data_IF_377829119178
#
_entry.id   IF_377829119178
#
_cell.length_a   1.000
_cell.length_b   1.000
_cell.length_c   1.000
_cell.angle_alpha   90.00
_cell.angle_beta   90.00
_cell.angle_gamma   90.00
#
_symmetry.space_group_name_H-M   'P 1'
#
loop_
_entity.id
_entity.type
_entity.pdbx_description
1 polymer ?
#
# COMPACT_ATOMS: atom_id res chain seq x y z
N UNK A 1 3.43 -18.06 15.59
CA UNK A 1 4.53 -17.92 15.80
C UNK A 1 5.33 -17.39 14.94
N UNK A 2 5.23 -17.28 13.37
CA UNK A 2 5.85 -15.94 12.69
C UNK A 2 5.29 -14.63 12.59
N UNK A 3 4.07 -14.87 12.49
CA UNK A 3 2.86 -13.62 12.68
C UNK A 3 3.30 -12.41 13.99
N UNK A 4 3.65 -13.46 15.15
CA UNK A 4 4.24 -12.96 16.35
C UNK A 4 5.49 -12.19 16.52
N UNK A 5 6.55 -12.64 15.81
CA UNK A 5 7.94 -12.24 15.58
C UNK A 5 7.69 -11.39 14.82
N UNK A 6 7.49 -11.42 13.62
CA UNK A 6 7.31 -10.36 12.57
C UNK A 6 6.33 -8.98 13.44
N UNK A 7 5.37 -8.73 13.88
CA UNK A 7 4.83 -8.01 14.57
C UNK A 7 5.88 -7.49 15.46
N UNK A 8 6.76 -8.24 16.32
CA UNK A 8 7.88 -7.19 17.19
C UNK A 8 8.94 -6.66 16.78
N UNK A 9 9.65 -7.34 15.41
CA UNK A 9 10.33 -6.94 14.55
C UNK A 9 9.84 -5.51 13.86
N UNK A 10 8.88 -5.62 13.41
CA UNK A 10 7.96 -4.57 12.80
C UNK A 10 7.72 -3.12 13.85
N UNK A 11 7.29 -3.92 15.14
CA UNK A 11 6.92 -2.70 16.03
C UNK A 11 8.26 -2.07 16.59
N UNK A 12 9.29 -2.98 16.31
CA UNK A 12 11.25 -1.90 16.79
C UNK A 12 11.91 -1.31 15.84
N UNK A 13 11.87 -2.14 14.09
CA UNK A 13 12.15 -1.67 13.06
C UNK A 13 11.22 -0.13 12.43
N UNK A 14 10.19 -0.44 12.42
CA UNK A 14 9.63 0.86 11.77
C UNK A 14 9.90 2.23 12.13
N UNK A 15 10.60 2.46 13.27
CA UNK A 15 10.36 3.95 13.17
C UNK A 15 11.73 4.35 12.34
N UNK A 16 12.87 3.11 12.48
CA UNK A 16 13.83 3.47 11.90
C UNK A 16 13.97 3.09 10.00
N UNK A 17 13.06 2.46 9.96
CA UNK A 17 13.13 2.19 8.73
C UNK A 17 11.80 2.97 7.69
N UNK A 18 11.25 3.40 8.53
CA UNK A 18 10.12 5.06 7.42
C UNK A 18 11.29 6.00 7.67
N UNK A 19 12.47 6.41 8.96
CA UNK A 19 12.77 7.48 8.47
C UNK A 19 13.72 7.39 7.72
N UNK A 20 14.53 6.36 7.60
CA UNK A 20 15.99 5.97 6.98
C UNK A 20 15.29 6.21 5.36
N UNK A 21 14.76 5.19 5.24
CA UNK A 21 14.30 4.92 3.18
C UNK A 21 13.02 4.81 2.94
N UNK A 22 11.98 5.64 3.78
CA UNK A 22 10.53 5.23 3.47
C UNK A 22 9.62 4.47 3.35
N UNK A 23 9.99 3.29 4.26
CA UNK A 23 9.64 1.65 4.53
C UNK A 23 8.26 2.39 4.45
N UNK A 24 7.15 1.88 4.26
CA UNK A 24 5.35 1.90 4.22
C UNK A 24 4.78 1.23 4.97
N UNK A 25 4.06 1.59 5.58
CA UNK A 25 3.23 1.18 7.01
C UNK A 25 1.35 0.68 6.55
N UNK A 26 1.58 -0.62 6.60
CA UNK A 26 -0.28 -1.36 6.96
C UNK A 26 -0.45 -0.78 8.27
N UNK A 27 -1.65 -0.40 8.29
CA UNK A 27 -2.15 -0.27 10.04
C UNK A 27 -3.49 -1.21 10.01
N UNK A 28 -3.05 -2.33 10.63
CA UNK A 28 -4.52 -3.14 11.22
C UNK A 28 -5.14 -2.81 12.40
N UNK A 29 -6.47 -1.90 12.47
CA UNK A 29 -6.83 -1.64 13.64
C UNK A 29 -7.89 -2.85 13.86
N UNK A 30 -7.52 -3.78 15.58
CA UNK A 30 -8.45 -4.71 15.83
C UNK A 30 -8.48 -5.12 16.96
N UNK A 31 -9.87 -4.99 18.02
CA UNK A 31 -9.36 -5.37 19.57
C UNK A 31 -9.43 -6.46 19.85
N UNK A 32 -10.23 -7.53 19.44
CA UNK A 32 -10.62 -8.87 19.21
C UNK A 32 -9.15 -9.58 19.15
N UNK A 33 -8.62 -10.07 20.21
CA UNK A 33 -7.46 -11.24 19.72
C UNK A 33 -7.77 -12.34 18.87
N UNK A 34 -8.98 -12.57 19.05
CA UNK A 34 -9.82 -13.74 18.10
C UNK A 34 -9.57 -13.42 16.57
N UNK A 35 -9.73 -12.21 16.28
CA UNK A 35 -9.73 -11.44 14.83
C UNK A 35 -8.16 -11.53 14.44
N UNK A 36 -7.65 -10.24 15.23
CA UNK A 36 -6.47 -10.03 14.80
C UNK A 36 -5.59 -11.51 14.65
N UNK A 37 -5.78 -12.53 14.96
CA UNK A 37 -4.78 -13.62 15.97
C UNK A 37 -4.96 -14.45 14.50
N UNK A 38 -6.55 -14.12 13.85
CA UNK A 38 -6.44 -15.22 12.49
C UNK A 38 -6.03 -13.83 11.16
N UNK A 39 -6.06 -12.92 11.13
CA UNK A 39 -6.23 -11.81 10.24
C UNK A 39 -4.41 -11.57 10.26
N UNK A 40 -3.38 -11.54 11.32
CA UNK A 40 -1.89 -11.04 11.08
C UNK A 40 -1.18 -12.01 10.40
N UNK A 41 -1.38 -13.47 10.60
CA UNK A 41 -0.52 -14.73 10.04
C UNK A 41 -1.12 -14.27 8.13
N UNK A 42 -2.12 -14.26 7.94
CA UNK A 42 -2.63 -14.19 6.61
C UNK A 42 -2.57 -12.72 5.91
N UNK A 43 -1.81 -11.46 6.39
CA UNK A 43 -1.34 -10.52 6.19
C UNK A 43 0.37 -10.43 6.31
N UNK A 44 0.61 -11.21 6.96
CA UNK A 44 2.17 -11.38 6.73
C UNK A 44 2.49 -12.34 5.93
N UNK A 45 1.97 -13.54 5.89
CA UNK A 45 1.95 -14.46 4.55
C UNK A 45 1.90 -13.86 3.43
N UNK A 46 0.72 -13.04 3.44
CA UNK A 46 0.99 -12.30 1.52
C UNK A 46 2.23 -11.33 1.63
N UNK A 47 2.30 -10.29 2.37
CA UNK A 47 2.99 -9.23 2.42
C UNK A 47 4.50 -9.95 1.99
N UNK A 48 4.80 -10.82 2.83
CA UNK A 48 5.91 -11.50 2.80
C UNK A 48 6.45 -12.04 1.10
N UNK A 49 5.32 -12.93 0.99
CA UNK A 49 5.21 -13.35 -0.69
C UNK A 49 4.97 -12.81 -1.78
N UNK A 50 4.68 -11.40 -1.53
CA UNK A 50 4.63 -10.41 -2.53
C UNK A 50 6.14 -9.70 -2.90
N UNK A 51 6.29 -9.58 -1.61
CA UNK A 51 8.09 -8.84 -1.58
C UNK A 51 8.80 -10.49 -1.98
N UNK A 52 8.82 -11.25 -1.95
CA UNK A 52 9.65 -12.15 -2.36
C UNK A 52 9.92 -12.11 -3.83
N UNK A 53 8.18 -12.33 -4.21
CA UNK A 53 8.17 -12.19 -5.83
C UNK A 53 8.90 -10.91 -6.51
N UNK A 54 8.60 -9.66 -5.75
CA UNK A 54 9.24 -8.88 -6.24
C UNK A 54 10.72 -8.63 -6.38
N UNK A 55 11.11 -9.33 -5.15
CA UNK A 55 12.97 -9.08 -5.19
C UNK A 55 13.47 -10.37 -5.82
N UNK A 56 12.36 -10.76 -6.44
CA UNK A 56 13.14 -11.82 -7.70
C UNK A 56 13.54 -11.08 -9.13
N UNK A 57 12.91 -9.70 -9.48
CA UNK A 57 13.43 -8.56 -10.53
C UNK A 57 14.75 -7.63 -10.43
N UNK A 58 15.38 -7.95 -8.70
CA UNK A 58 16.60 -8.25 -8.13
C UNK A 58 17.88 -8.53 -8.89
N UNK A 59 18.74 -7.46 -9.57
CA UNK A 59 19.98 -8.35 -10.26
C UNK A 59 20.80 -9.19 -9.21
N UNK A 60 20.98 -8.89 -8.19
CA UNK A 60 21.66 -9.85 -7.69
C UNK A 60 21.17 -10.06 -5.98
N UNK A 61 21.56 -11.25 -5.11
CA UNK A 61 21.25 -11.24 -3.67
C UNK A 61 21.31 -10.07 -2.88
N UNK A 62 22.41 -9.59 -3.24
CA UNK A 62 22.80 -7.97 -2.02
C UNK A 62 20.72 -6.89 -2.16
N UNK A 63 20.69 -6.94 -3.45
CA UNK A 63 19.49 -5.98 -3.67
C UNK A 63 17.97 -6.54 -3.07
N UNK A 64 18.06 -8.08 -3.42
CA UNK A 64 17.37 -8.96 -2.96
C UNK A 64 17.01 -8.90 -1.25
N UNK A 65 18.05 -8.98 -0.81
CA UNK A 65 17.99 -8.56 0.62
C UNK A 65 17.09 -7.28 0.74
N UNK A 66 17.98 -6.08 0.24
CA UNK A 66 17.36 -4.70 0.46
C UNK A 66 15.96 -4.70 0.11
N UNK A 67 15.46 -5.18 -0.74
CA UNK A 67 13.83 -5.30 -1.18
C UNK A 67 13.20 -5.72 -0.16
N UNK A 68 13.41 -7.15 0.61
CA UNK A 68 12.74 -7.62 1.55
C UNK A 68 12.76 -6.96 2.84
N UNK A 69 13.87 -5.95 2.88
CA UNK A 69 14.14 -5.64 4.34
C UNK A 69 12.82 -4.18 4.08
N UNK A 70 12.83 -4.12 3.19
CA UNK A 70 12.09 -2.46 2.76
C UNK A 70 10.23 -2.89 2.31
N UNK A 71 10.08 -4.34 2.54
CA UNK A 71 8.67 -4.44 2.85
C UNK A 71 7.96 -3.83 4.11
N UNK A 72 6.65 -2.92 3.16
CA UNK A 72 5.59 -2.50 4.24
C UNK A 72 5.57 -3.72 5.75
N UNK A 73 5.85 -2.56 6.89
CA UNK A 73 5.40 -2.82 7.84
C UNK A 73 4.13 -3.33 8.35
N UNK A 74 3.71 -4.03 9.13
CA UNK A 74 2.26 -3.97 10.09
C UNK A 74 2.46 -3.29 11.44
N UNK A 75 1.42 -2.32 11.58
CA UNK A 75 1.05 -1.82 12.83
C UNK A 75 -0.31 -2.48 13.23
N UNK A 76 -0.24 -3.36 14.89
CA UNK A 76 -1.58 -3.06 15.30
C UNK A 76 -2.01 -2.33 16.15
N UNK A 77 -3.17 -1.48 16.29
CA UNK A 77 -3.85 -0.57 16.48
C UNK A 77 -4.95 -1.85 17.47
N UNK A 78 -4.92 -1.45 18.72
CA UNK A 78 -5.88 -1.97 19.49
C UNK A 78 -7.47 -0.98 20.36
N UNK A 79 -7.01 0.26 19.99
CA UNK A 79 -7.64 1.16 20.50
C UNK A 79 -7.82 2.72 19.60
N UNK A 80 -8.72 3.46 19.43
CA UNK A 80 -9.21 4.53 18.88
C UNK A 80 -7.98 5.54 19.08
N UNK A 81 -7.57 5.81 19.91
CA UNK A 81 -6.30 6.14 20.87
C UNK A 81 -4.98 6.25 20.03
N UNK A 82 -4.83 4.85 20.07
CA UNK A 82 -3.81 3.46 19.15
C UNK A 82 -3.79 4.33 17.63
N UNK A 83 -4.90 4.21 17.43
CA UNK A 83 -4.91 4.35 15.84
C UNK A 83 -4.61 5.57 15.46
N UNK A 84 -5.32 6.69 16.38
CA UNK A 84 -4.56 7.80 16.06
C UNK A 84 -2.87 8.22 16.24
N UNK A 85 -2.74 7.86 17.30
CA UNK A 85 -1.58 7.69 17.88
C UNK A 85 -0.25 7.13 16.55
N UNK A 86 -0.85 6.18 15.66
CA UNK A 86 -0.05 5.39 15.09
C UNK A 86 -0.24 6.28 13.70
N UNK A 87 -1.65 6.67 13.28
CA UNK A 87 -1.55 7.64 12.01
C UNK A 87 -0.95 8.44 11.93
N UNK A 88 -1.09 9.42 12.90
CA UNK A 88 -0.16 11.05 13.23
C UNK A 88 1.10 10.54 12.75
N UNK A 89 1.87 9.34 13.82
CA UNK A 89 2.91 9.22 13.50
C UNK A 89 3.64 8.74 11.87
N UNK A 90 2.97 8.13 11.11
CA UNK A 90 3.03 7.63 9.98
C UNK A 90 2.50 8.11 9.26
N UNK A 91 1.39 9.14 9.06
CA UNK A 91 0.44 9.58 8.09
C UNK A 91 0.99 9.61 6.36
N UNK A 92 2.50 10.35 6.20
CA UNK A 92 3.11 10.29 5.04
C UNK A 92 2.96 8.78 4.65
N UNK A 93 3.62 7.69 5.37
CA UNK A 93 4.23 6.67 4.63
C UNK A 93 3.11 5.44 5.03
N UNK A 94 1.36 5.43 5.19
CA UNK A 94 0.27 4.81 5.21
C UNK A 94 0.53 4.11 3.79
N UNK A 95 0.73 3.15 3.38
CA UNK A 95 0.08 2.31 2.25
C UNK A 95 -1.18 1.71 2.23
N UNK A 96 -2.11 1.70 3.02
CA UNK A 96 -3.05 1.30 3.05
C UNK A 96 -3.62 0.57 4.89
N UNK A 97 -5.34 1.16 5.22
CA UNK A 97 -5.56 1.23 6.40
C UNK A 97 -6.64 -0.06 6.34
N UNK A 98 -6.52 -1.25 7.55
CA UNK A 98 -7.15 -2.25 7.38
C UNK A 98 -8.12 -1.86 8.85
N UNK A 99 -9.19 -1.57 9.38
CA UNK A 99 -10.27 -1.20 10.55
C UNK A 99 -11.21 -2.47 10.67
N UNK A 100 -11.41 -2.94 11.97
CA UNK A 100 -12.52 -2.96 12.49
C UNK A 100 -13.42 -2.07 12.27
N UNK A 101 -15.23 -1.97 12.44
CA UNK A 101 -15.68 -1.30 13.10
C UNK A 101 -16.31 -0.60 14.11
N UNK A 102 -16.11 -1.51 14.86
CA UNK A 102 -16.50 -2.21 16.11
C UNK A 102 -14.85 -1.98 17.41
N UNK A 103 -14.33 -1.08 17.69
CA UNK A 103 -13.31 -1.26 18.94
C UNK A 103 -13.31 -0.56 20.36
N UNK A 104 -12.60 -0.38 20.72
CA UNK A 104 -12.45 0.26 21.98
C UNK A 104 -12.22 1.70 21.54
N UNK A 105 -12.60 2.60 22.87
CA UNK A 105 -12.47 4.40 22.43
C UNK A 105 -12.68 4.35 23.72
N UNK A 106 -12.13 5.67 24.37
CA UNK A 106 -12.28 6.07 26.02
C UNK A 106 -12.49 4.75 26.94
N UNK A 107 -12.18 4.13 26.37
CA UNK A 107 -12.06 2.75 27.27
C UNK A 107 -13.15 2.07 27.43
N UNK A 108 -14.77 2.34 26.62
CA UNK A 108 -15.72 1.64 26.00
C UNK A 108 -15.68 0.99 24.93
N UNK A 109 -16.34 0.25 24.60
CA UNK A 109 -16.24 -0.49 23.17
C UNK A 109 -17.39 0.52 21.92
N UNK A 110 -16.98 0.99 21.39
CA UNK A 110 -17.64 2.05 20.15
C UNK A 110 -18.28 0.94 19.33
N UNK A 111 -19.30 0.77 19.02
CA UNK A 111 -19.45 0.21 17.88
C UNK A 111 -19.67 1.30 16.17
N UNK A 112 -18.94 2.22 16.10
CA UNK A 112 -18.56 3.32 14.97
C UNK A 112 -17.26 3.91 15.06
N UNK A 113 -16.44 3.10 16.30
CA UNK A 113 -15.13 4.24 16.34
C UNK A 113 -14.14 3.56 14.99
N UNK A 114 -14.39 2.73 14.11
CA UNK A 114 -13.86 2.45 12.67
C UNK A 114 -14.41 3.58 11.89
N UNK A 115 -15.76 3.46 11.71
CA UNK A 115 -16.56 4.94 10.58
C UNK A 115 -15.39 6.28 11.46
N UNK A 116 -15.92 6.55 12.76
CA UNK A 116 -14.87 7.72 12.95
C UNK A 116 -13.56 8.14 12.58
N UNK A 117 -12.72 6.88 12.82
CA UNK A 117 -11.51 6.53 12.48
C UNK A 117 -11.02 6.79 11.19
N UNK A 118 -12.00 6.41 10.35
CA UNK A 118 -12.05 6.73 8.85
C UNK A 118 -12.42 7.98 8.25
N UNK A 119 -13.36 9.03 9.13
CA UNK A 119 -13.48 9.97 8.86
C UNK A 119 -12.54 11.06 9.57
N UNK A 120 -11.73 10.90 10.18
CA UNK A 120 -10.65 11.19 10.71
C UNK A 120 -9.65 11.05 9.70
N UNK A 121 -9.44 10.28 9.14
CA UNK A 121 -7.96 10.16 8.32
C UNK A 121 -8.62 10.82 7.14
N UNK A 122 -9.86 10.96 6.47
CA UNK A 122 -10.47 11.29 5.38
C UNK A 122 -10.26 13.28 6.24
N UNK A 123 -10.59 13.54 6.91
CA UNK A 123 -10.41 14.87 7.31
C UNK A 123 -8.74 15.59 7.04
N UNK A 124 -8.09 14.66 6.76
CA UNK A 124 -6.82 15.35 6.49
C UNK A 124 -6.41 15.64 5.29
N UNK A 125 -7.09 14.71 4.55
CA UNK A 125 -7.02 15.47 2.76
C UNK A 125 -6.14 14.56 1.89
N UNK A 126 -5.78 13.14 2.77
CA UNK A 126 -4.67 11.96 2.33
C UNK A 126 -5.64 11.10 1.78
N UNK A 127 -5.28 11.00 0.37
CA UNK A 127 -5.97 9.75 -0.01
C UNK A 127 -5.42 8.17 -0.08
N UNK A 128 -5.45 7.75 1.24
CA UNK A 128 -5.32 6.29 1.62
C UNK A 128 -6.61 5.44 1.67
N UNK A 129 -5.52 4.19 1.04
CA UNK A 129 -7.00 3.36 1.01
C UNK A 129 -7.34 2.79 2.81
N UNK A 130 -8.80 2.57 2.57
CA UNK A 130 -9.33 2.33 3.52
C UNK A 130 -10.14 0.84 3.46
N UNK A 131 -10.09 -0.19 4.49
CA UNK A 131 -10.87 -1.19 4.13
C UNK A 131 -11.36 -1.13 5.51
N UNK A 132 -12.48 -1.41 5.59
CA UNK A 132 -13.74 -1.06 6.62
C UNK A 132 -14.28 -2.91 7.19
N UNK A 133 -13.89 -3.48 7.85
CA UNK A 133 -14.52 -5.25 8.39
C UNK A 133 -15.14 -4.91 9.28
N UNK A 134 -16.29 -5.72 8.98
CA UNK A 134 -17.14 -6.00 10.14
C UNK A 134 -17.64 -7.49 10.30
N UNK A 135 -18.34 -7.77 11.32
CA UNK A 135 -19.45 -9.21 11.50
C UNK A 135 -20.87 -8.81 11.00
N UNK A 136 -21.14 -7.43 10.77
CA UNK A 136 -22.40 -7.05 10.32
C UNK A 136 -22.47 -6.78 8.80
N UNK A 137 -23.09 -6.96 7.78
CA UNK A 137 -23.21 -6.82 6.12
C UNK A 137 -23.76 -5.20 7.02
N UNK A 138 -24.44 -5.01 6.91
CA UNK A 138 -25.44 -3.46 7.30
C UNK A 138 -24.49 -2.25 7.39
N UNK A 139 -23.30 -2.46 8.36
CA UNK A 139 -22.07 -1.61 8.05
C UNK A 139 -21.06 -1.29 7.17
N UNK A 140 -22.30 -1.92 5.76
CA UNK A 140 -21.08 -1.64 4.33
C UNK A 140 -21.87 -0.24 3.75
N UNK A 141 -22.68 0.41 4.43
CA UNK A 141 -23.00 1.73 3.67
C UNK A 141 -22.27 2.73 4.89
N UNK A 142 -21.31 2.41 5.58
CA UNK A 142 -20.51 3.17 6.57
C UNK A 142 -18.92 3.37 5.52
N UNK A 143 -18.58 1.97 4.91
CA UNK A 143 -17.61 1.69 4.07
C UNK A 143 -18.08 2.80 2.51
N UNK A 144 -19.30 2.67 2.35
CA UNK A 144 -19.42 3.39 0.98
C UNK A 144 -19.16 4.97 1.38
N UNK A 145 -19.86 5.48 2.66
CA UNK A 145 -19.75 7.12 2.80
C UNK A 145 -18.30 7.06 3.08
N UNK A 146 -17.13 6.20 3.38
CA UNK A 146 -15.62 6.55 3.55
C UNK A 146 -15.21 6.86 2.02
N UNK A 147 -16.09 5.99 0.79
CA UNK A 147 -14.98 5.63 -0.11
C UNK A 147 -14.09 4.67 -0.12
N UNK A 148 -14.34 3.57 0.92
CA UNK A 148 -13.67 2.98 1.37
C UNK A 148 -14.36 1.07 0.87
N UNK A 149 -13.33 0.20 0.88
CA UNK A 149 -13.83 -1.07 0.33
C UNK A 149 -14.12 -1.69 2.12
N UNK A 150 -15.31 -2.58 1.70
CA UNK A 150 -15.72 -3.28 2.46
C UNK A 150 -15.40 -5.01 2.95
N UNK A 151 -15.20 -5.39 3.99
CA UNK A 151 -15.37 -6.69 3.97
C UNK A 151 -16.14 -7.28 5.10
N UNK A 152 -16.67 -8.23 5.16
CA UNK A 152 -17.69 -9.10 5.87
C UNK A 152 -16.73 -10.45 6.87
N UNK A 153 -16.46 -9.89 8.12
CA UNK A 153 -15.31 -10.57 9.10
C UNK A 153 -15.99 -12.01 8.82
N UNK A 154 -17.60 -12.59 8.81
CA UNK A 154 -17.74 -13.82 9.18
C UNK A 154 -18.26 -14.61 7.20
N UNK A 155 -17.54 -13.72 6.64
CA UNK A 155 -17.49 -14.67 5.36
C UNK A 155 -16.73 -15.85 5.29
N UNK A 156 -17.02 -16.88 4.85
CA UNK A 156 -15.72 -18.20 4.43
C UNK A 156 -14.99 -17.44 3.87
N UNK A 157 -14.87 -16.72 2.80
CA UNK A 157 -13.65 -16.49 1.91
C UNK A 157 -12.93 -15.23 2.96
N UNK A 158 -13.28 -14.82 3.60
CA UNK A 158 -12.95 -13.58 4.25
C UNK A 158 -10.81 -13.55 4.48
N UNK A 159 -10.10 -14.74 4.38
CA UNK A 159 -8.41 -14.48 3.71
C UNK A 159 -8.64 -14.13 2.23
N UNK A 160 -9.54 -14.46 1.77
CA UNK A 160 -9.11 -14.18 0.12
C UNK A 160 -10.04 -13.05 -0.11
N UNK A 161 -11.23 -12.90 0.50
CA UNK A 161 -11.45 -11.22 0.47
C UNK A 161 -10.50 -10.36 1.06
N UNK A 162 -9.89 -10.27 1.88
CA UNK A 162 -8.12 -9.95 2.94
C UNK A 162 -7.46 -9.47 1.37
N UNK A 163 -7.19 -10.46 1.09
CA UNK A 163 -5.97 -11.01 -0.05
C UNK A 163 -6.14 -10.07 -1.18
N UNK A 164 -7.59 -10.02 -1.75
CA UNK A 164 -7.73 -9.76 -3.03
C UNK A 164 -8.08 -7.75 -2.20
N UNK A 165 -8.37 -7.30 -1.49
CA UNK A 165 -8.41 -5.68 -1.45
C UNK A 165 -7.57 -5.30 -0.97
N UNK A 166 -6.26 -5.49 -0.46
CA UNK A 166 -5.35 -5.83 -0.39
C UNK A 166 -4.31 -5.66 -1.67
N UNK A 167 -4.45 -6.46 -2.29
CA UNK A 167 -3.93 -6.56 -3.73
C UNK A 167 -4.37 -5.32 -4.56
N UNK A 168 -5.67 -5.27 -4.39
CA UNK A 168 -6.33 -4.12 -5.59
C UNK A 168 -6.18 -2.90 -5.37
N UNK A 169 -5.62 -2.29 -3.73
CA UNK A 169 -6.17 -1.06 -3.48
C UNK A 169 -4.73 -0.79 -2.73
N UNK A 170 -3.83 -1.75 -1.98
CA UNK A 170 -2.74 -1.06 -1.81
C UNK A 170 -1.87 -1.34 -2.50
N UNK A 171 -1.51 -1.38 -3.77
CA UNK A 171 -0.86 -1.50 -4.89
C UNK A 171 0.20 -2.71 -5.38
N UNK A 172 -0.38 -3.77 -4.24
CA UNK A 172 0.30 -5.10 -4.44
C UNK A 172 -0.32 -5.96 -6.03
N UNK A 173 0.36 -7.24 -6.16
CA UNK A 173 0.11 -7.59 -7.53
C UNK A 173 0.17 -6.60 -8.68
N UNK A 174 -0.64 -6.94 -10.00
CA UNK A 174 -0.23 -6.66 -11.39
C UNK A 174 -1.32 -4.95 -11.30
N UNK A 175 -0.55 -4.14 -11.83
CA UNK A 175 -1.14 -2.53 -11.91
C UNK A 175 -2.25 -2.41 -13.11
N UNK A 176 -3.65 -2.58 -12.62
CA UNK A 176 -4.83 -2.56 -13.45
C UNK A 176 -5.26 -1.08 -14.20
N UNK A 177 -4.45 -0.95 -15.46
CA UNK A 177 -5.41 0.90 -15.96
C UNK A 177 -6.54 0.06 -16.13
N UNK A 178 -7.36 0.90 -15.58
CA UNK A 178 -9.10 1.36 -15.79
C UNK A 178 -9.57 2.29 -16.68
N UNK A 179 -10.28 2.29 -17.12
CA UNK A 179 -11.11 3.69 -17.75
C UNK A 179 -11.99 4.45 -16.91
N UNK A 180 -12.08 5.16 -16.13
CA UNK A 180 -12.39 6.25 -15.54
C UNK A 180 -13.78 6.56 -15.24
N UNK A 181 -14.71 6.07 -16.91
CA UNK A 181 -16.03 6.11 -16.79
C UNK A 181 -16.33 4.88 -16.78
N UNK A 182 -16.32 4.07 -17.32
CA UNK A 182 -16.80 2.63 -17.67
C UNK A 182 -16.40 1.49 -16.80
N UNK A 183 -15.49 1.67 -15.55
CA UNK A 183 -14.75 0.97 -14.68
C UNK A 183 -14.07 -0.31 -15.45
N UNK A 184 -14.53 -0.43 -16.78
CA UNK A 184 -13.46 -0.96 -17.38
C UNK A 184 -11.80 -1.64 -17.14
N UNK A 185 -11.40 -2.47 -17.21
CA UNK A 185 -9.80 -2.70 -17.42
C UNK A 185 -9.09 -2.64 -18.99
N UNK A 186 -8.63 -1.44 -18.89
CA UNK A 186 -8.16 -1.24 -20.59
C UNK A 186 -6.80 -1.96 -21.06
N UNK A 187 -6.12 -2.29 -19.49
CA UNK A 187 -4.44 -2.90 -19.40
C UNK A 187 -4.33 -3.16 -18.31
N UNK A 188 -3.10 -4.67 -18.17
CA UNK A 188 -2.55 -4.68 -17.22
C UNK A 188 -1.04 -4.72 -17.41
N UNK A 189 -0.27 -4.44 -16.23
CA UNK A 189 1.23 -3.70 -16.17
C UNK A 189 1.73 -4.63 -14.91
N UNK A 190 2.46 -5.76 -15.37
CA UNK A 190 2.93 -6.61 -14.38
C UNK A 190 4.48 -6.42 -13.33
N UNK A 191 5.06 -5.73 -14.30
CA UNK A 191 6.52 -5.51 -13.70
C UNK A 191 6.98 -3.58 -14.18
N UNK A 192 7.87 -3.24 -13.89
CA UNK A 192 8.76 -1.77 -14.44
C UNK A 192 9.06 -2.12 -15.80
N UNK A 193 9.15 -3.32 -16.41
CA UNK A 193 9.73 -2.89 -17.59
C UNK A 193 8.83 -3.52 -18.44
N UNK A 194 7.30 -3.77 -18.07
CA UNK A 194 5.93 -4.24 -19.02
C UNK A 194 5.70 -2.38 -18.85
N UNK A 195 5.73 -1.64 -17.12
CA UNK A 195 5.51 -0.26 -17.06
C UNK A 195 5.90 0.68 -18.50
N UNK A 196 6.88 -0.07 -18.11
CA UNK A 196 8.17 1.23 -19.33
C UNK A 196 7.87 1.10 -21.06
N UNK A 197 7.15 -0.25 -21.31
CA UNK A 197 6.75 -0.41 -22.75
C UNK A 197 5.57 0.09 -22.80
N UNK A 198 4.12 0.02 -22.07
CA UNK A 198 3.12 0.61 -22.11
C UNK A 198 2.86 2.12 -21.87
N UNK A 199 3.61 2.66 -21.17
CA UNK A 199 2.90 4.20 -20.48
C UNK A 199 2.87 5.31 -21.23
N UNK A 200 3.12 5.00 -22.82
CA UNK A 200 2.59 5.71 -23.95
C UNK A 200 1.51 5.93 -24.51
N UNK A 201 1.16 4.27 -23.91
CA UNK A 201 0.05 3.63 -24.68
C UNK A 201 -1.50 3.53 -23.79
N UNK A 202 -1.20 4.78 -22.28
CA UNK A 202 -2.20 4.57 -21.50
C UNK A 202 -2.93 6.21 -21.93
N UNK A 203 -4.32 5.79 -21.93
CA UNK A 203 -5.45 7.58 -22.17
C UNK A 203 -4.82 7.99 -21.08
N UNK A 204 -4.83 9.47 -21.83
CA UNK A 204 -5.43 10.83 -20.63
C UNK A 204 -5.97 10.82 -19.59
N UNK A 205 -7.40 10.00 -19.52
CA UNK A 205 -8.16 10.19 -18.68
C UNK A 205 -7.52 9.15 -17.32
N UNK A 206 -7.08 8.06 -17.82
CA UNK A 206 -6.97 6.99 -17.24
C UNK A 206 -5.33 7.60 -16.44
N UNK A 207 -4.78 8.30 -17.40
CA UNK A 207 -3.14 8.65 -16.78
C UNK A 207 -3.54 9.64 -15.81
N UNK A 208 -4.23 10.42 -15.48
CA UNK A 208 -5.13 11.27 -14.57
C UNK A 208 -5.83 11.14 -13.50
N UNK A 209 -6.83 9.64 -14.24
CA UNK A 209 -7.60 8.96 -12.99
C UNK A 209 -6.51 8.41 -12.19
N UNK A 210 -5.33 7.74 -12.57
CA UNK A 210 -4.30 6.70 -11.63
C UNK A 210 -3.64 7.88 -10.64
N UNK A 211 -2.77 8.76 -11.69
CA UNK A 211 -2.01 9.87 -10.89
C UNK A 211 -2.56 10.63 -9.73
N UNK A 212 -3.77 11.03 -10.01
CA UNK A 212 -4.60 11.46 -9.01
C UNK A 212 -5.23 11.32 -7.28
N UNK A 213 -5.01 9.98 -7.77
CA UNK A 213 -4.76 8.82 -6.24
C UNK A 213 -4.08 7.88 -5.99
N UNK A 214 -2.85 8.32 -6.47
CA UNK A 214 -1.79 7.76 -5.71
C UNK A 214 -1.67 6.31 -6.41
N UNK A 215 -1.91 5.86 -7.62
CA UNK A 215 -1.97 4.51 -7.71
C UNK A 215 -0.58 3.81 -8.12
N UNK A 216 -0.25 5.23 -9.16
CA UNK A 216 1.56 4.77 -9.36
C UNK A 216 2.31 4.80 -8.22
N UNK A 217 2.33 5.91 -7.63
CA UNK A 217 3.21 5.71 -6.26
C UNK A 217 3.04 4.20 -5.28
N UNK A 218 1.89 3.62 -5.11
CA UNK A 218 1.37 2.48 -4.22
C UNK A 218 2.15 1.78 -4.85
N UNK A 219 1.79 1.22 -6.37
CA UNK A 219 2.50 -0.12 -7.22
C UNK A 219 4.06 0.04 -6.56
N UNK A 220 4.95 1.44 -7.17
CA UNK A 220 6.15 2.11 -6.58
C UNK A 220 6.25 1.42 -4.79
N UNK A 221 6.12 1.95 -4.44
CA UNK A 221 6.11 1.25 -2.68
C UNK A 221 5.99 0.44 -2.37
N UNK A 222 5.13 -0.83 -3.21
CA UNK A 222 4.55 -1.98 -2.76
C UNK A 222 5.80 -2.76 -2.96
N UNK A 223 7.04 -2.43 -4.13
CA UNK A 223 8.12 -2.67 -4.45
C UNK A 223 9.05 -2.41 -4.24
N UNK A 224 8.97 -1.68 -2.95
CA UNK A 224 10.34 -1.45 -1.82
C UNK A 224 11.04 0.17 -3.29
N UNK A 225 10.31 0.41 -4.01
CA UNK A 225 11.03 1.54 -5.07
C UNK A 225 10.67 2.49 -4.28
N UNK A 226 11.45 3.36 -3.00
CA UNK A 226 10.95 4.55 -2.67
C UNK A 226 11.01 5.99 -3.50
N UNK A 227 12.15 6.32 -3.90
CA UNK A 227 12.71 7.43 -4.78
C UNK A 227 11.82 7.33 -5.85
N UNK A 228 11.54 7.00 -6.87
CA UNK A 228 10.39 7.26 -8.01
C UNK A 228 8.89 7.22 -7.21
N UNK A 229 8.42 6.48 -6.16
CA UNK A 229 7.43 6.12 -5.53
C UNK A 229 6.98 7.61 -4.90
N UNK A 230 8.14 8.24 -4.43
CA UNK A 230 8.41 9.60 -3.63
C UNK A 230 8.03 10.60 -4.60
N UNK A 231 8.37 10.66 -5.58
CA UNK A 231 8.37 11.53 -6.81
C UNK A 231 6.75 11.67 -7.11
N UNK A 232 6.34 10.33 -7.69
CA UNK A 232 5.37 10.12 -8.18
C UNK A 232 3.97 10.80 -6.97
N UNK A 233 4.23 10.29 -6.28
CA UNK A 233 3.34 11.00 -4.69
C UNK A 233 3.10 11.95 -4.81
N UNK A 234 3.84 13.10 -5.41
CA UNK A 234 3.75 14.69 -5.01
C UNK A 234 3.77 15.25 -6.47
N UNK A 235 3.16 14.27 -7.54
CA UNK A 235 3.20 14.67 -8.51
C UNK A 235 1.35 15.14 -8.51
N UNK A 236 1.34 16.95 -8.96
CA UNK A 236 -0.02 17.23 -9.08
C UNK A 236 -0.43 17.30 -10.99
N UNK A 237 -1.27 16.77 -11.05
CA UNK A 237 -1.77 16.77 -12.53
C UNK A 237 -1.88 18.09 -13.18
N UNK A 238 -2.78 18.88 -12.12
CA UNK A 238 -2.88 20.12 -12.84
C UNK A 238 -1.77 20.91 -13.22
N UNK A 239 -0.53 20.28 -12.76
CA UNK A 239 0.92 20.93 -13.34
C UNK A 239 1.05 20.72 -14.75
N UNK A 240 0.22 19.76 -15.59
CA UNK A 240 0.92 18.98 -16.76
C UNK A 240 -0.55 20.25 -17.69
N UNK A 241 0.49 20.47 -18.72
CA UNK A 241 -1.06 20.79 -20.04
C UNK A 241 -1.16 20.07 -21.09
N UNK A 242 0.21 18.84 -20.63
CA UNK A 242 0.73 17.78 -21.94
C UNK A 242 0.28 16.59 -21.09
N UNK A 243 -0.08 15.49 -21.01
CA UNK A 243 -0.16 14.35 -20.50
C UNK A 243 1.44 13.28 -20.74
N UNK A 244 1.50 14.02 -22.06
CA UNK A 244 2.85 13.26 -22.34
C UNK A 244 3.78 13.62 -22.00
N UNK A 245 4.18 15.18 -20.78
CA UNK A 245 4.91 14.90 -20.38
C UNK A 245 4.79 14.38 -18.88
N UNK A 246 3.87 14.02 -18.39
CA UNK A 246 4.02 13.14 -17.03
C UNK A 246 3.76 11.50 -17.64
N UNK A 247 3.96 11.33 -18.53
CA UNK A 247 4.06 9.88 -19.37
C UNK A 247 5.80 9.99 -19.31
N UNK A 248 6.34 11.23 -19.54
CA UNK A 248 7.97 10.94 -20.13
C UNK A 248 8.33 11.05 -18.27
N UNK A 249 7.88 12.13 -17.46
CA UNK A 249 8.41 11.86 -15.98
C UNK A 249 8.27 10.35 -15.77
N UNK A 250 7.12 9.43 -15.78
CA UNK A 250 7.37 7.88 -15.65
C UNK A 250 8.33 7.37 -16.02
N UNK A 251 8.00 7.52 -17.34
CA UNK A 251 9.57 6.87 -18.15
C UNK A 251 10.74 7.15 -17.78
N UNK A 252 11.32 8.36 -17.51
CA UNK A 252 12.54 8.74 -17.24
C UNK A 252 12.63 8.06 -15.80
N UNK A 253 12.14 8.12 -14.32
CA UNK A 253 12.18 7.97 -13.53
C UNK A 253 12.42 6.22 -13.70
N UNK A 254 11.67 5.48 -14.26
CA UNK A 254 12.11 3.98 -14.01
C UNK A 254 13.29 3.60 -15.12
N UNK A 255 13.65 4.78 -16.19
CA UNK A 255 15.12 4.31 -16.95
C UNK A 255 16.14 4.98 -15.99
N UNK A 256 15.91 6.09 -14.76
CA UNK A 256 17.14 6.49 -14.00
C UNK A 256 16.96 5.30 -13.04
N UNK A 257 15.96 4.70 -12.12
CA UNK A 257 15.70 4.11 -11.15
C UNK A 257 16.33 2.74 -11.86
N UNK A 258 16.47 2.09 -12.89
CA UNK A 258 16.68 1.24 -13.46
C UNK A 258 18.62 1.21 -13.59
N UNK A 259 18.90 2.41 -14.24
CA UNK A 259 20.30 2.57 -14.35
C UNK A 259 21.00 2.97 -13.13
N UNK A 260 20.64 3.19 -12.00
CA UNK A 260 21.56 3.23 -10.76
C UNK A 260 21.45 2.69 -10.14
N UNK A 261 20.65 1.35 -10.39
CA UNK A 261 20.59 -0.24 -10.01
C UNK A 261 21.59 -0.69 -10.73
N UNK A 262 21.87 -0.53 -11.86
CA UNK A 262 22.89 -1.06 -13.08
C UNK A 262 24.43 -0.90 -12.74
N UNK A 263 24.35 0.50 -12.50
CA UNK A 263 25.67 0.87 -11.86
C UNK A 263 26.32 0.37 -10.59
N UNK A 264 25.90 0.51 -9.57
CA UNK A 264 26.22 -0.09 -8.52
C UNK A 264 26.25 -1.77 -8.52
N UNK A 265 25.86 -2.53 -9.70
CA UNK A 265 26.09 -3.42 -10.20
C UNK A 265 27.60 -3.68 -10.41
N UNK A 266 27.86 -2.76 -11.45
CA UNK A 266 29.47 -2.92 -12.10
C UNK A 266 30.35 -2.44 -11.42
N UNK A 267 30.00 -1.54 -10.03
CA UNK A 267 31.23 -1.05 -9.45
C UNK A 267 31.97 -1.93 -8.50
N UNK A 268 30.50 -2.90 -8.12
CA UNK A 268 31.35 -4.34 -7.29
C UNK A 268 31.74 -5.44 -8.21
N UNK A 269 31.99 -5.17 -9.24
CA UNK A 269 32.70 -6.09 -10.42
C UNK A 269 34.00 -5.29 -10.38
N UNK A 270 33.88 -4.16 -10.43
CA UNK A 270 35.64 -3.49 -10.49
C UNK A 270 36.31 -3.62 -9.40
N UNK A 271 36.02 -4.02 -8.16
CA UNK A 271 36.60 -3.66 -6.83
C UNK A 271 37.14 -5.64 -6.65
N UNK A 272 36.96 -6.34 -7.20
CA UNK A 272 37.61 -7.85 -7.15
C UNK A 272 38.96 -8.22 -8.22
#
# INVERSE_FOLDING_TARGET
LLAIIKLIEDKMNAPHDVASVGVQIIMLVEDSIRFYSSALPHLYKYVLEQSQEFSKEALNAHQQKLRMRGRPKIKLARTYEEAIRIFEQYQNNILGIISDMSFMHDGVKDPYAGYKFGQYVRKTGKIIPFVLESSESSNKIYAEELGASFIDKNSKSYPQDLRKKITERFGFGDFVIINPQTKEEIMRIKDLKDLQRKIFSIPDDSLVYHLSRNHFSRFFYSRAMFPPAEVLKNVDVSDYTDMDEARKLIFDLIVQYRRMKNAGVVAIYQKD
#
